data_IF_617015151119
#
_entry.id   IF_617015151119
#
_cell.length_a   1.000
_cell.length_b   1.000
_cell.length_c   1.000
_cell.angle_alpha   90.00
_cell.angle_beta   90.00
_cell.angle_gamma   90.00
#
_symmetry.space_group_name_H-M   'P 1'
#
loop_
_entity.id
_entity.type
_entity.pdbx_description
1 polymer ?
#
# COMPACT_ATOMS: atom_id res chain seq x y z
N UNK A 1 -3.73 -16.88 -6.59
CA UNK A 1 -3.18 -15.87 -5.43
C UNK A 1 -3.26 -14.17 -6.42
N UNK A 2 -4.21 -13.42 -5.99
CA UNK A 2 -4.48 -12.40 -6.89
C UNK A 2 -3.19 -11.44 -6.26
N UNK A 3 -2.14 -11.37 -7.00
CA UNK A 3 -0.86 -10.47 -7.05
C UNK A 3 -1.34 -8.94 -7.26
N UNK A 4 -0.90 -8.11 -6.38
CA UNK A 4 -1.25 -6.62 -6.02
C UNK A 4 -0.71 -6.41 -7.62
N UNK A 5 -1.37 -5.65 -8.63
CA UNK A 5 -0.90 -5.52 -10.10
C UNK A 5 0.02 -3.80 -9.88
N UNK A 6 0.51 -3.61 -8.26
CA UNK A 6 1.08 -2.24 -8.26
C UNK A 6 2.35 -2.22 -9.25
N UNK A 7 2.32 -1.66 -9.88
CA UNK A 7 3.63 -1.81 -11.06
C UNK A 7 4.37 -0.66 -10.70
N UNK A 8 5.42 -1.38 -10.33
CA UNK A 8 7.05 -0.37 -9.50
C UNK A 8 7.15 1.27 -10.68
N UNK A 9 7.24 1.72 -10.24
CA UNK A 9 7.21 3.64 -10.34
C UNK A 9 5.99 3.77 -11.65
N UNK A 10 5.17 3.59 -11.75
CA UNK A 10 3.96 3.39 -12.47
C UNK A 10 3.78 4.81 -12.56
N UNK A 11 3.77 5.92 -13.65
CA UNK A 11 3.32 7.07 -14.02
C UNK A 11 2.68 7.04 -15.50
N UNK A 12 0.83 7.24 -14.76
CA UNK A 12 0.14 7.50 -16.55
C UNK A 12 -0.12 8.83 -16.37
N UNK A 13 -0.36 9.27 -17.80
CA UNK A 13 -0.82 9.92 -18.28
C UNK A 13 -2.16 10.25 -18.01
N UNK A 14 -3.03 11.04 -17.45
CA UNK A 14 -4.59 11.13 -17.12
C UNK A 14 -4.29 12.74 -16.83
N UNK A 15 -4.45 13.20 -18.33
CA UNK A 15 -4.72 14.85 -18.29
C UNK A 15 -3.83 15.82 -17.21
N UNK A 16 -2.84 15.77 -16.36
CA UNK A 16 -2.43 16.23 -15.58
C UNK A 16 -3.09 16.11 -14.03
N UNK A 17 -3.43 14.63 -14.25
CA UNK A 17 -3.56 14.35 -12.79
C UNK A 17 -2.54 13.09 -12.60
N UNK A 18 -2.28 13.54 -11.39
CA UNK A 18 -1.16 12.36 -10.72
C UNK A 18 -1.54 11.31 -10.46
N UNK A 19 -1.16 10.06 -11.66
CA UNK A 19 -1.79 8.59 -11.22
C UNK A 19 -0.41 7.83 -11.70
N UNK A 20 -0.40 7.13 -10.23
CA UNK A 20 1.04 6.22 -10.40
C UNK A 20 1.44 5.65 -9.00
N UNK A 21 2.68 5.38 -8.78
CA UNK A 21 3.45 4.34 -7.67
C UNK A 21 3.79 5.19 -6.91
N UNK A 22 3.82 6.63 -6.23
CA UNK A 22 4.11 7.83 -5.93
C UNK A 22 3.79 7.70 -3.95
N UNK A 23 5.06 8.52 -3.91
CA UNK A 23 4.39 9.09 -2.30
C UNK A 23 4.26 10.62 -2.03
N UNK A 24 3.49 10.75 -1.07
CA UNK A 24 2.78 12.41 -0.81
C UNK A 24 2.94 12.95 0.28
N UNK A 25 3.63 14.08 0.52
CA UNK A 25 4.69 15.31 1.27
C UNK A 25 3.68 15.32 1.96
N UNK A 26 3.68 15.32 3.64
CA UNK A 26 2.17 16.03 3.99
C UNK A 26 2.92 16.97 5.24
N UNK A 27 2.69 17.89 6.08
CA UNK A 27 3.38 18.33 7.14
C UNK A 27 3.65 17.63 8.03
N UNK A 28 3.07 16.08 8.42
CA UNK A 28 3.25 15.25 9.30
C UNK A 28 3.99 13.94 8.98
N UNK A 29 4.61 13.96 7.49
CA UNK A 29 5.15 13.25 7.15
C UNK A 29 5.06 12.91 5.76
N UNK A 30 5.58 11.88 5.10
CA UNK A 30 5.85 11.15 3.79
C UNK A 30 4.58 9.85 3.70
N UNK A 31 3.81 9.90 2.99
CA UNK A 31 2.30 9.11 2.76
C UNK A 31 2.78 8.09 1.50
N UNK A 32 2.55 6.67 1.92
CA UNK A 32 2.22 6.17 0.77
C UNK A 32 0.55 5.03 0.89
N UNK A 33 -0.13 5.04 -0.61
CA UNK A 33 -0.95 4.39 -0.42
C UNK A 33 -1.02 2.83 -0.69
N UNK A 34 -1.83 2.32 -0.47
CA UNK A 34 -2.08 0.83 -0.63
C UNK A 34 -3.49 0.37 -0.68
N UNK A 35 -3.92 -0.73 -1.63
CA UNK A 35 -5.05 -1.16 -1.67
C UNK A 35 -4.83 -2.43 -1.50
N UNK A 36 -5.99 -2.78 -0.17
CA UNK A 36 -6.80 -4.20 -0.20
C UNK A 36 -5.32 -5.31 0.28
N UNK A 37 -5.37 -5.86 -1.04
CA UNK A 37 -4.49 -7.23 -1.06
C UNK A 37 -3.25 -6.45 -1.42
N UNK A 38 -2.82 -5.43 -1.70
CA UNK A 38 -1.12 -4.75 -1.43
C UNK A 38 -0.41 -5.11 -0.29
N UNK A 39 -0.80 -5.34 1.24
CA UNK A 39 -0.71 -5.71 2.39
C UNK A 39 -0.47 -6.91 2.73
N UNK A 40 -0.71 -8.18 1.72
CA UNK A 40 -0.75 -9.21 2.00
C UNK A 40 0.10 -10.01 1.66
N UNK A 41 0.90 -9.17 0.44
CA UNK A 41 2.48 -10.17 0.48
C UNK A 41 3.74 -9.12 0.61
N UNK A 42 4.53 -9.81 1.78
CA UNK A 42 5.83 -10.15 1.83
C UNK A 42 6.48 -9.02 0.75
N UNK A 43 6.36 -9.38 -0.24
CA UNK A 43 7.10 -8.71 -1.96
C UNK A 43 5.93 -7.57 -1.92
N UNK A 44 4.77 -7.51 -1.40
CA UNK A 44 4.34 -6.21 -1.71
C UNK A 44 4.55 -4.92 -2.17
N UNK A 45 4.05 -4.09 -2.18
CA UNK A 45 4.59 -2.02 -2.91
C UNK A 45 5.13 -1.89 -1.85
N UNK A 46 4.56 -1.76 -0.03
CA UNK A 46 4.98 -1.61 0.83
C UNK A 46 6.31 -1.12 0.89
N UNK A 47 7.08 -2.10 0.59
CA UNK A 47 8.86 -2.17 0.68
C UNK A 47 9.32 -1.12 0.04
N UNK A 48 8.78 -1.00 -1.36
CA UNK A 48 9.54 -0.23 -2.42
C UNK A 48 8.89 1.33 -1.99
N UNK A 49 8.15 1.43 -1.70
CA UNK A 49 7.52 2.83 -0.95
C UNK A 49 8.05 2.96 0.21
N UNK A 50 8.65 2.48 1.15
CA UNK A 50 9.08 3.06 2.17
C UNK A 50 10.75 3.22 1.78
N UNK A 51 11.51 2.40 0.89
CA UNK A 51 12.81 2.59 0.36
C UNK A 51 13.00 4.06 -0.63
N UNK A 52 11.54 4.64 -1.06
CA UNK A 52 11.33 5.62 -1.62
C UNK A 52 10.55 7.18 -0.66
N UNK A 53 10.94 6.22 0.50
CA UNK A 53 11.19 7.22 2.26
C UNK A 53 9.25 7.82 2.53
N UNK A 54 8.69 6.25 1.92
CA UNK A 54 7.46 6.89 2.81
C UNK A 54 7.47 6.10 3.93
N UNK A 55 6.97 7.19 5.13
CA UNK A 55 6.90 7.19 6.61
C UNK A 55 5.67 6.42 6.77
N UNK A 56 4.30 6.82 6.30
CA UNK A 56 3.20 5.83 6.56
C UNK A 56 2.51 5.50 5.50
N UNK A 57 1.87 4.35 5.45
CA UNK A 57 1.73 3.63 4.47
C UNK A 57 -0.04 3.12 5.05
N UNK A 58 -0.92 3.95 4.19
CA UNK A 58 -2.22 4.10 4.29
C UNK A 58 -2.63 3.07 3.39
N UNK A 59 -3.48 1.74 3.75
CA UNK A 59 -4.06 0.78 2.79
C UNK A 59 -5.50 1.48 2.88
N UNK A 60 -6.83 1.29 1.94
CA UNK A 60 -7.62 1.75 1.76
C UNK A 60 -8.26 0.22 1.10
N UNK A 61 -9.13 -0.49 2.47
CA UNK A 61 -9.70 -1.95 2.32
C UNK A 61 -10.93 -2.06 1.86
N UNK A 62 -11.58 -3.06 1.61
CA UNK A 62 -12.54 -3.40 1.49
C UNK A 62 -12.92 -5.05 1.89
N UNK A 63 -12.05 -5.59 2.35
CA UNK A 63 -12.02 -6.66 2.89
C UNK A 63 -13.20 -7.39 3.41
N UNK A 64 -13.46 -8.79 3.28
CA UNK A 64 -14.82 -8.92 4.02
C UNK A 64 -14.76 -9.63 5.31
N UNK A 65 -15.76 -9.61 6.07
CA UNK A 65 -15.43 -9.77 7.43
C UNK A 65 -15.77 -11.70 7.29
N UNK A 66 -14.56 -11.96 8.15
CA UNK A 66 -14.76 -13.25 8.86
C UNK A 66 -13.92 -12.82 10.20
N UNK A 67 -14.47 -14.21 11.21
CA UNK A 67 -14.08 -14.39 12.45
C UNK A 67 -12.73 -14.57 12.29
N UNK A 68 -12.11 -13.48 13.35
CA UNK A 68 -10.62 -14.29 13.84
C UNK A 68 -9.85 -12.74 12.69
N UNK A 69 -10.56 -11.92 12.12
CA UNK A 69 -10.27 -11.25 10.91
C UNK A 69 -9.03 -10.13 11.59
N UNK A 70 -8.91 -9.16 12.71
CA UNK A 70 -8.51 -8.75 13.10
C UNK A 70 -6.96 -9.06 13.73
N UNK A 71 -7.48 -9.87 14.24
CA UNK A 71 -6.03 -10.50 14.72
C UNK A 71 -5.07 -11.47 13.27
N UNK A 72 -5.35 -11.84 12.60
CA UNK A 72 -5.16 -12.21 11.24
C UNK A 72 -4.44 -11.11 10.61
N UNK A 73 -4.94 -10.12 10.37
CA UNK A 73 -4.39 -8.80 9.60
C UNK A 73 -3.43 -8.16 10.84
N UNK A 74 -3.30 -7.84 12.02
CA UNK A 74 -2.46 -8.02 13.19
C UNK A 74 -1.38 -8.46 13.00
N UNK A 75 -1.15 -9.36 13.21
CA UNK A 75 -0.02 -11.33 13.10
C UNK A 75 0.41 -10.83 11.60
N UNK A 76 -0.17 -10.78 10.25
CA UNK A 76 0.46 -10.70 9.01
C UNK A 76 1.18 -9.31 8.96
N UNK A 77 0.43 -7.45 9.22
CA UNK A 77 1.09 -6.80 9.55
C UNK A 77 2.08 -6.39 10.28
N UNK A 78 2.23 -7.22 11.31
CA UNK A 78 3.57 -7.36 12.67
C UNK A 78 4.84 -7.73 11.70
N UNK A 79 4.69 -8.45 10.58
CA UNK A 79 5.72 -9.30 9.80
C UNK A 79 6.17 -8.40 8.32
N UNK A 80 5.80 -7.17 8.21
CA UNK A 80 5.88 -6.56 7.17
C UNK A 80 6.88 -5.42 7.55
#
# INVERSE_FOLDING_TARGET
RTLSRGSPYLELDADGIFLGDTVFDFEFGRLAVEVCEDAWSPDGPMRRRCYSGAEIVVNVSASPFRIGINETRREMLATR
#
